data_IF_505096147122
#
_entry.id   IF_505096147122
#
_cell.length_a   1.000
_cell.length_b   1.000
_cell.length_c   1.000
_cell.angle_alpha   90.00
_cell.angle_beta   90.00
_cell.angle_gamma   90.00
#
_symmetry.space_group_name_H-M   'P 1'
#
loop_
_entity.id
_entity.type
_entity.pdbx_description
1 polymer ?
#
# COMPACT_ATOMS: atom_id res chain seq x y z
N UNK A 1 -27.25 -1.62 -11.88
CA UNK A 1 -26.95 -1.48 -10.43
C UNK A 1 -26.14 -0.21 -10.01
N UNK A 2 -26.22 0.12 -8.64
CA UNK A 2 -25.92 1.77 -8.27
C UNK A 2 -24.23 1.32 -8.20
N UNK A 3 -23.14 1.38 -8.78
CA UNK A 3 -21.67 1.22 -8.10
C UNK A 3 -21.09 1.78 -6.93
N UNK A 4 -20.33 1.15 -6.04
CA UNK A 4 -19.64 2.39 -5.08
C UNK A 4 -18.71 3.47 -6.05
N UNK A 5 -18.65 4.47 -5.28
CA UNK A 5 -18.25 5.31 -5.75
C UNK A 5 -16.81 5.57 -5.00
N UNK A 6 -15.84 5.58 -5.30
CA UNK A 6 -14.38 5.81 -5.17
C UNK A 6 -13.90 7.03 -4.38
N UNK A 7 -14.07 7.48 -3.56
CA UNK A 7 -13.78 8.44 -3.24
C UNK A 7 -12.09 8.54 -2.43
N UNK A 8 -11.54 9.98 -2.03
CA UNK A 8 -10.64 9.68 -0.89
C UNK A 8 -10.27 10.78 0.26
N UNK A 9 -9.85 10.43 1.52
CA UNK A 9 -9.79 11.12 2.61
C UNK A 9 -8.81 12.29 2.28
N UNK A 10 -8.05 12.47 1.15
CA UNK A 10 -6.70 13.17 0.88
C UNK A 10 -6.36 12.55 -0.08
N UNK A 11 -6.67 12.89 -1.28
CA UNK A 11 -7.17 12.79 -2.75
C UNK A 11 -5.49 13.10 -2.83
N UNK A 12 -4.80 14.05 -2.69
CA UNK A 12 -3.29 14.63 -2.68
C UNK A 12 -2.44 13.94 -2.16
N UNK A 13 -2.59 13.55 -0.93
CA UNK A 13 -1.36 12.27 -0.27
C UNK A 13 -1.26 11.07 -1.03
N UNK A 14 -2.73 10.40 -1.47
CA UNK A 14 -3.07 9.52 -1.73
C UNK A 14 -2.37 9.18 -3.55
N UNK A 15 -2.64 10.47 -4.17
CA UNK A 15 -1.98 10.45 -5.22
C UNK A 15 -0.36 10.66 -5.35
N UNK A 16 0.46 10.80 -4.14
CA UNK A 16 1.16 10.38 -4.24
C UNK A 16 2.08 9.07 -3.90
N UNK A 17 1.47 8.59 -2.97
CA UNK A 17 1.82 7.24 -2.38
C UNK A 17 1.52 6.25 -3.72
N UNK A 18 0.42 6.65 -4.61
CA UNK A 18 0.18 5.71 -6.30
C UNK A 18 0.93 5.85 -6.67
N UNK A 19 1.67 7.26 -7.27
CA UNK A 19 2.50 7.26 -8.32
C UNK A 19 3.95 6.55 -7.88
N UNK A 20 4.45 6.83 -6.33
CA UNK A 20 5.56 6.07 -5.90
C UNK A 20 5.29 4.47 -5.75
N UNK A 21 4.35 3.93 -5.72
CA UNK A 21 3.79 2.36 -5.61
C UNK A 21 3.93 2.25 -7.12
N UNK A 22 3.35 3.09 -8.18
CA UNK A 22 3.37 2.79 -9.62
C UNK A 22 5.33 2.88 -9.90
N UNK A 23 6.16 3.70 -9.44
CA UNK A 23 7.69 3.36 -9.88
C UNK A 23 8.30 2.12 -9.14
N UNK A 24 7.79 1.95 -8.04
CA UNK A 24 8.58 0.89 -7.36
C UNK A 24 8.07 -0.76 -7.00
N UNK A 25 6.68 -0.36 -6.93
CA UNK A 25 5.77 -1.68 -6.94
C UNK A 25 4.85 -1.76 -8.16
N UNK A 26 4.87 -2.27 -9.20
CA UNK A 26 4.28 -1.49 -10.52
C UNK A 26 3.32 -3.26 -10.42
N UNK A 27 3.47 -4.06 -9.85
CA UNK A 27 2.66 -5.08 -9.56
C UNK A 27 1.75 -4.87 -8.56
N UNK A 28 1.88 -4.79 -7.34
CA UNK A 28 0.99 -4.14 -6.64
C UNK A 28 0.07 -2.94 -7.06
N UNK A 29 0.29 -1.82 -7.85
CA UNK A 29 -0.42 -0.69 -8.55
C UNK A 29 -1.66 -0.97 -9.93
N UNK A 30 -0.69 -2.13 -11.03
CA UNK A 30 -1.69 -3.00 -11.87
C UNK A 30 -2.82 -3.62 -10.85
N UNK A 31 -2.64 -4.42 -9.74
CA UNK A 31 -3.82 -4.93 -9.28
C UNK A 31 -4.61 -4.51 -8.36
N UNK A 32 -3.82 -3.05 -8.00
CA UNK A 32 -4.57 -2.41 -7.16
C UNK A 32 -5.43 -1.73 -8.61
N UNK A 33 -5.45 -1.11 -9.75
CA UNK A 33 -6.33 -0.78 -10.41
C UNK A 33 -7.46 -1.11 -11.39
N UNK A 34 -6.37 -2.73 -11.42
CA UNK A 34 -7.23 -3.64 -12.80
C UNK A 34 -8.39 -4.50 -11.87
N UNK A 35 -8.13 -4.92 -10.84
CA UNK A 35 -9.21 -5.77 -9.66
C UNK A 35 -9.23 -5.41 -9.07
N UNK A 36 -9.00 -4.61 -8.04
CA UNK A 36 -9.59 -4.14 -6.69
C UNK A 36 -10.58 -2.73 -6.76
N UNK A 37 -9.97 -1.93 -7.71
CA UNK A 37 -10.94 -1.06 -7.65
C UNK A 37 -11.92 -1.13 -8.49
N UNK A 38 -11.60 -2.40 -9.75
CA UNK A 38 -13.10 -2.97 -9.68
C UNK A 38 -14.17 -3.38 -9.09
N UNK A 39 -13.68 -4.31 -8.40
CA UNK A 39 -14.26 -5.01 -7.25
C UNK A 39 -14.64 -4.25 -6.45
N UNK A 40 -14.18 -2.96 -6.12
CA UNK A 40 -15.10 -1.98 -4.56
C UNK A 40 -15.91 -1.49 -5.19
N UNK A 41 -15.92 -0.94 -6.74
CA UNK A 41 -16.76 -0.08 -7.75
C UNK A 41 -18.34 -1.17 -7.55
N UNK A 42 -17.94 -2.88 -7.73
CA UNK A 42 -18.76 -3.49 -8.20
C UNK A 42 -19.54 -3.79 -6.33
N UNK A 43 -19.14 -3.20 -5.32
CA UNK A 43 -19.32 -3.58 -4.11
C UNK A 43 -18.71 -5.26 -3.72
N UNK A 44 -17.83 -5.48 -4.20
CA UNK A 44 -16.98 -6.61 -3.05
C UNK A 44 -16.10 -6.28 -2.65
N UNK A 45 -15.95 -6.13 -1.64
CA UNK A 45 -15.10 -5.16 -0.33
C UNK A 45 -13.57 -6.55 -0.10
N UNK A 46 -12.86 -6.29 -0.73
CA UNK A 46 -11.59 -7.05 -0.79
C UNK A 46 -10.50 -6.66 0.35
N UNK A 47 -10.41 -7.48 1.11
CA UNK A 47 -9.07 -7.41 2.37
C UNK A 47 -9.88 -7.99 3.80
N UNK A 48 -8.64 -7.62 4.93
CA UNK A 48 -9.33 -7.83 6.36
C UNK A 48 -10.36 -6.23 7.17
N UNK A 49 -11.55 -7.26 7.34
CA UNK A 49 -11.94 -5.95 8.09
C UNK A 49 -11.54 -5.80 9.49
N UNK A 50 -10.70 -4.72 9.59
CA UNK A 50 -9.89 -3.93 10.58
C UNK A 50 -10.93 -3.20 11.51
N UNK A 51 -12.14 -2.85 11.59
CA UNK A 51 -12.84 -2.43 12.35
C UNK A 51 -14.51 -1.92 11.54
N UNK A 52 -15.44 -2.15 12.33
CA UNK A 52 -16.78 -2.34 12.16
C UNK A 52 -17.29 -0.79 12.94
N UNK A 53 -18.30 0.26 12.42
CA UNK A 53 -18.78 0.94 13.17
C UNK A 53 -20.11 1.21 13.03
N UNK A 54 -20.69 0.46 14.25
CA UNK A 54 -22.22 0.63 13.87
C UNK A 54 -23.08 1.67 13.51
N UNK A 55 -22.63 2.78 14.52
CA UNK A 55 -23.35 4.64 14.47
C UNK A 55 -23.27 4.74 13.30
N UNK A 56 -22.12 4.52 12.06
CA UNK A 56 -21.78 5.26 10.94
C UNK A 56 -22.21 4.67 9.88
N UNK A 57 -22.82 3.25 10.81
CA UNK A 57 -22.85 2.26 9.36
C UNK A 57 -21.09 1.93 7.96
N UNK A 58 -20.02 2.09 8.15
CA UNK A 58 -18.92 2.30 8.57
C UNK A 58 -17.86 1.42 8.37
N UNK A 59 -17.22 0.50 7.59
CA UNK A 59 -16.51 -0.60 7.77
C UNK A 59 -15.26 -0.33 7.37
N UNK A 60 -13.81 -0.80 8.05
CA UNK A 60 -12.67 -0.25 7.27
C UNK A 60 -11.81 -1.64 7.03
N UNK A 61 -11.48 -1.51 5.87
CA UNK A 61 -10.16 -2.81 5.64
C UNK A 61 -9.14 -2.74 5.18
N UNK A 62 -8.58 -3.64 5.19
CA UNK A 62 -7.01 -3.41 5.05
C UNK A 62 -6.80 -5.06 4.02
N UNK A 63 -6.54 -4.02 3.20
CA UNK A 63 -6.02 -4.77 2.09
C UNK A 63 -4.77 -5.40 1.66
N UNK A 64 -4.04 -6.04 2.01
CA UNK A 64 -2.51 -6.40 1.63
C UNK A 64 -2.32 -6.52 0.01
N UNK A 65 -0.94 -5.74 -0.15
CA UNK A 65 -0.84 -5.70 -1.71
C UNK A 65 0.54 -6.55 -2.14
N UNK A 66 0.23 -7.32 -3.32
CA UNK A 66 1.53 -7.72 -3.95
C UNK A 66 2.73 -7.14 -3.75
N UNK A 67 3.49 -7.71 -2.58
CA UNK A 67 4.91 -7.13 -2.97
C UNK A 67 6.38 -7.99 -2.68
N UNK A 68 7.26 -7.69 -3.24
CA UNK A 68 8.31 -8.46 -2.78
C UNK A 68 8.59 -8.66 -1.59
N UNK A 69 9.29 -9.81 -1.42
CA UNK A 69 9.35 -10.50 0.12
C UNK A 69 10.69 -9.31 0.96
N UNK A 70 11.31 -9.33 -0.34
CA UNK A 70 12.87 -8.77 0.48
C UNK A 70 11.93 -7.17 0.94
N UNK A 71 11.50 -6.52 -0.12
CA UNK A 71 11.12 -5.38 0.50
C UNK A 71 9.74 -5.64 1.81
N UNK A 72 9.17 -6.28 1.45
CA UNK A 72 8.23 -6.44 3.13
C UNK A 72 8.75 -6.76 4.19
N UNK A 73 10.04 -6.81 3.98
CA UNK A 73 10.95 -7.60 5.45
C UNK A 73 11.44 -6.03 5.81
N UNK A 74 11.95 -5.65 5.14
CA UNK A 74 12.69 -3.79 4.96
C UNK A 74 11.80 -2.75 5.19
N UNK A 75 11.00 -2.50 4.82
CA UNK A 75 9.75 -1.44 4.60
C UNK A 75 8.45 -1.97 5.04
N UNK A 76 8.22 -3.33 5.41
CA UNK A 76 7.43 -3.44 5.66
C UNK A 76 6.25 -3.92 4.81
N UNK A 77 4.74 -4.62 4.76
CA UNK A 77 3.67 -5.33 4.15
C UNK A 77 3.19 -3.67 3.62
N UNK A 78 2.81 -3.94 2.48
CA UNK A 78 2.46 -2.76 1.41
C UNK A 78 0.71 -3.08 1.52
N UNK A 79 0.02 -2.01 2.08
CA UNK A 79 -1.31 -2.41 2.35
C UNK A 79 -1.99 -0.98 2.08
N UNK A 80 -3.22 -1.51 1.47
CA UNK A 80 -4.26 -0.44 1.01
C UNK A 80 -5.37 0.00 2.29
N UNK A 81 -5.48 0.70 2.58
CA UNK A 81 -6.39 1.44 4.37
C UNK A 81 -7.75 1.86 2.97
N UNK A 82 -9.03 1.78 3.36
CA UNK A 82 -9.95 2.02 2.71
C UNK A 82 -11.26 1.50 3.87
N UNK A 83 -12.12 2.55 3.95
CA UNK A 83 -13.20 3.01 4.93
C UNK A 83 -14.65 2.69 3.81
N UNK A 84 -15.54 1.76 3.81
CA UNK A 84 -16.83 1.89 3.30
C UNK A 84 -18.14 2.17 4.16
N UNK A 85 -18.56 3.14 3.28
CA UNK A 85 -19.77 4.07 3.62
C UNK A 85 -20.85 3.05 2.61
N UNK A 86 -21.68 2.17 3.59
CA UNK A 86 -22.51 1.43 2.99
C UNK A 86 -23.85 2.34 2.84
N UNK A 87 -24.16 2.74 3.57
CA UNK A 87 -25.71 4.12 3.57
C UNK A 87 -25.48 5.07 1.82
N UNK A 88 -24.43 5.84 2.04
CA UNK A 88 -23.88 6.84 1.06
C UNK A 88 -23.55 5.64 -0.21
N UNK A 89 -23.24 4.13 -0.39
CA UNK A 89 -22.70 3.66 -1.51
C UNK A 89 -21.66 4.65 -1.82
N UNK A 90 -20.19 4.79 -0.57
CA UNK A 90 -19.00 5.55 -0.97
C UNK A 90 -17.75 4.30 -0.54
N UNK A 91 -17.18 4.51 -1.04
CA UNK A 91 -15.86 3.57 -0.72
C UNK A 91 -14.70 4.96 -0.69
N UNK A 92 -14.11 5.48 0.69
CA UNK A 92 -13.32 6.39 1.16
C UNK A 92 -11.87 5.50 1.17
N UNK A 93 -10.59 5.79 0.37
CA UNK A 93 -9.39 5.28 0.35
C UNK A 93 -9.02 5.78 1.14
N UNK A 94 -8.01 5.32 2.45
CA UNK A 94 -7.94 6.44 3.21
C UNK A 94 -6.33 6.46 2.83
N UNK A 95 -5.11 5.33 2.84
CA UNK A 95 -3.45 5.50 2.59
C UNK A 95 -2.95 4.24 2.04
N UNK A 96 -1.96 4.47 1.83
CA UNK A 96 -1.34 3.01 1.34
C UNK A 96 -0.08 3.06 2.69
N UNK A 97 0.12 1.97 3.23
CA UNK A 97 1.15 1.84 3.95
C UNK A 97 2.11 0.70 3.43
N UNK A 98 3.64 1.10 3.31
CA UNK A 98 4.05 2.23 4.43
C UNK A 98 4.08 3.40 3.79
N UNK A 99 3.78 4.75 4.65
CA UNK A 99 3.78 5.88 4.18
C UNK A 99 5.23 6.61 3.74
N UNK A 100 6.17 6.35 4.56
CA UNK A 100 7.64 7.01 4.61
C UNK A 100 8.21 6.43 3.62
N UNK A 101 8.55 5.29 3.32
CA UNK A 101 9.26 5.07 1.81
C UNK A 101 8.23 5.63 0.56
N UNK A 102 7.15 5.72 0.60
CA UNK A 102 6.48 6.14 -0.82
C UNK A 102 6.26 7.29 -0.80
N UNK A 103 6.22 7.93 0.35
CA UNK A 103 6.44 9.77 0.06
C UNK A 103 7.63 10.02 -0.16
N UNK A 104 8.77 9.58 0.40
CA UNK A 104 9.97 9.51 0.16
C UNK A 104 10.59 9.11 -1.49
N UNK A 105 10.42 8.02 -1.82
CA UNK A 105 10.30 7.71 -2.84
C UNK A 105 9.81 9.04 -4.71
N UNK A 106 8.62 9.27 -3.82
CA UNK A 106 7.48 10.44 -4.85
C UNK A 106 8.68 11.95 -4.42
N UNK A 107 8.97 12.01 -3.68
CA UNK A 107 9.78 13.34 -3.01
C UNK A 107 11.56 13.54 -3.95
N UNK A 108 11.74 12.30 -3.71
CA UNK A 108 13.47 11.86 -3.94
C UNK A 108 13.38 10.64 -5.30
N UNK A 109 14.52 10.77 -5.99
CA UNK A 109 14.91 9.35 -6.78
C UNK A 109 15.44 8.43 -5.77
N UNK A 110 14.44 7.52 -5.43
CA UNK A 110 15.14 6.42 -4.41
C UNK A 110 16.23 5.70 -5.16
N UNK A 111 17.44 4.96 -4.13
CA UNK A 111 18.51 4.36 -5.27
C UNK A 111 18.49 2.75 -4.64
N UNK A 112 18.97 1.77 -5.05
CA UNK A 112 18.73 0.52 -5.03
C UNK A 112 20.15 0.20 -4.69
N UNK A 113 19.89 -0.21 -3.34
CA UNK A 113 21.11 -1.53 -3.18
C UNK A 113 20.74 -3.02 -2.65
N UNK A 114 21.84 -3.83 -3.78
CA UNK A 114 21.93 -5.21 -3.89
C UNK A 114 20.36 -5.31 -4.52
N UNK A 115 19.98 -4.52 -5.44
CA UNK A 115 18.80 -4.50 -5.99
C UNK A 115 17.44 -4.22 -5.37
N UNK A 116 17.56 -3.92 -4.02
CA UNK A 116 16.70 -3.13 -3.76
C UNK A 116 16.22 -1.93 -3.12
N UNK A 117 15.46 -1.05 -2.89
CA UNK A 117 14.91 0.10 -3.01
C UNK A 117 15.40 0.83 -1.39
N UNK A 118 16.45 1.22 -0.93
CA UNK A 118 16.44 2.04 0.12
C UNK A 118 15.98 3.65 0.68
N UNK A 119 16.24 3.79 1.81
CA UNK A 119 15.50 4.83 1.40
C UNK A 119 16.86 6.31 2.14
N UNK A 120 16.83 7.28 1.60
CA UNK A 120 18.64 7.99 1.43
C UNK A 120 17.95 8.57 3.44
N UNK A 121 16.71 8.45 3.88
CA UNK A 121 17.28 9.03 5.48
C UNK A 121 17.59 7.58 6.49
N UNK A 122 16.94 6.29 5.90
CA UNK A 122 17.24 5.49 6.79
C UNK A 122 18.43 4.16 5.77
N UNK A 123 19.36 4.98 4.79
CA UNK A 123 19.93 4.14 4.24
C UNK A 123 20.48 3.23 4.38
N UNK A 124 21.55 3.39 5.96
CA UNK A 124 22.47 2.89 6.62
C UNK A 124 21.84 1.68 7.23
N UNK A 125 20.55 2.12 7.62
CA UNK A 125 19.37 0.49 8.67
C UNK A 125 19.01 0.13 7.67
N UNK A 126 18.51 0.52 6.39
CA UNK A 126 18.40 -0.92 5.18
C UNK A 126 19.29 -1.36 4.67
N UNK A 127 20.34 -0.72 4.26
CA UNK A 127 21.81 -1.25 3.90
C UNK A 127 21.71 -2.90 4.73
N UNK A 128 22.29 -2.73 6.10
CA UNK A 128 22.15 -3.16 7.27
C UNK A 128 20.83 -4.75 7.31
N UNK A 129 19.59 -4.34 7.27
CA UNK A 129 18.68 -5.29 7.09
C UNK A 129 19.10 -6.18 5.87
N UNK A 130 19.34 -5.43 4.69
CA UNK A 130 19.53 -6.29 3.62
C UNK A 130 20.67 -6.93 3.97
N UNK A 131 21.89 -6.88 4.17
CA UNK A 131 23.19 -7.49 4.26
C UNK A 131 23.17 -8.99 5.87
N UNK A 132 22.03 -8.12 6.78
CA UNK A 132 21.78 -9.43 7.53
C UNK A 132 20.66 -10.29 7.04
N UNK A 133 19.88 -10.16 6.25
CA UNK A 133 18.50 -10.88 5.14
C UNK A 133 19.60 -11.88 4.35
N UNK A 134 20.48 -11.12 3.73
CA UNK A 134 21.51 -12.02 2.50
C UNK A 134 21.97 -12.67 3.33
N UNK A 135 22.66 -12.40 4.39
CA UNK A 135 23.92 -13.53 5.50
C UNK A 135 22.87 -15.15 5.92
N UNK A 136 21.53 -14.69 6.00
CA UNK A 136 20.89 -15.51 6.75
C UNK A 136 20.49 -16.70 5.66
N UNK A 137 19.89 -16.13 4.67
CA UNK A 137 20.02 -16.68 3.30
C UNK A 137 20.84 -17.62 2.87
N UNK A 138 22.01 -17.49 2.65
CA UNK A 138 23.57 -17.81 2.52
C UNK A 138 23.75 -19.31 3.76
N UNK A 139 23.46 -19.07 4.73
CA UNK A 139 23.44 -20.17 5.63
C UNK A 139 22.43 -21.58 5.52
N UNK A 140 21.40 -21.27 4.52
CA UNK A 140 21.02 -22.72 4.17
C UNK A 140 20.98 -22.88 2.90
#
# INVERSE_FOLDING_TARGET
>A
MKGFVLDYINENEYRKLERSLKKYNKIAFKKLNFDYYKDLRRGNFVGEMVSSDKKNDTETYELKLPSDRIFTQIHGEVKLIYTVHLKENIVILETITPESILLEGHRSELTTYKGIIISKENASKDMFKIDLLNMLKHKE
#
